data_IF_641586995925
#
_entry.id   IF_641586995925
#
_cell.length_a   1.000
_cell.length_b   1.000
_cell.length_c   1.000
_cell.angle_alpha   90.00
_cell.angle_beta   90.00
_cell.angle_gamma   90.00
#
_symmetry.space_group_name_H-M   'P 1'
#
loop_
_entity.id
_entity.type
_entity.pdbx_description
1 polymer ?
#
# COMPACT_ATOMS: atom_id res chain seq x y z
N UNK A 1 -18.63 41.15 -9.53
CA UNK A 1 -16.99 40.73 -9.92
C UNK A 1 -16.88 41.09 -8.48
N UNK A 2 -16.43 39.48 -7.97
CA UNK A 2 -16.42 39.30 -6.87
C UNK A 2 -15.15 37.78 -6.88
N UNK A 3 -13.97 38.00 -6.96
CA UNK A 3 -12.86 37.33 -6.68
C UNK A 3 -12.96 36.43 -5.12
N UNK A 4 -13.07 35.42 -5.64
CA UNK A 4 -12.96 34.68 -4.73
C UNK A 4 -11.38 33.89 -4.57
N UNK A 5 -11.03 35.00 -3.57
CA UNK A 5 -9.88 34.23 -3.10
C UNK A 5 -9.24 33.30 -2.32
N UNK A 6 -8.96 32.31 -3.08
CA UNK A 6 -9.24 30.91 -2.10
C UNK A 6 -7.82 31.62 -1.20
N UNK A 7 -8.18 31.29 0.28
CA UNK A 7 -6.94 31.77 1.31
C UNK A 7 -6.43 30.00 1.17
N UNK A 8 -5.00 30.44 0.75
CA UNK A 8 -4.14 29.30 0.38
C UNK A 8 -3.89 28.67 1.87
N UNK A 9 -4.49 27.99 2.77
CA UNK A 9 -4.02 27.16 3.64
C UNK A 9 -3.04 25.89 2.98
N UNK A 10 -1.99 25.96 3.07
CA UNK A 10 -1.62 24.28 2.93
C UNK A 10 -2.29 23.26 3.66
N UNK A 11 -2.46 22.32 2.49
CA UNK A 11 -3.08 20.89 3.27
C UNK A 11 -2.60 20.85 3.92
N UNK A 12 -2.86 19.86 5.42
CA UNK A 12 -2.35 19.38 6.47
C UNK A 12 -1.93 18.02 6.32
N UNK A 13 -2.15 17.61 4.82
CA UNK A 13 -0.89 16.31 4.28
C UNK A 13 0.38 17.19 3.64
N UNK A 14 0.47 18.38 3.47
CA UNK A 14 1.78 18.88 2.20
C UNK A 14 2.95 18.09 2.87
N UNK A 15 3.07 17.49 3.40
CA UNK A 15 4.82 16.99 3.95
C UNK A 15 4.46 15.65 4.67
N UNK A 16 2.72 14.80 4.08
CA UNK A 16 2.81 13.77 5.17
C UNK A 16 3.01 12.25 4.10
N UNK A 17 3.79 11.19 4.67
CA UNK A 17 4.12 10.14 4.14
C UNK A 17 2.65 9.48 4.23
N UNK A 18 2.22 9.32 2.60
CA UNK A 18 0.91 8.36 2.80
C UNK A 18 1.12 7.32 2.32
N UNK A 19 0.82 6.25 2.80
CA UNK A 19 0.68 4.90 2.36
C UNK A 19 -0.69 4.44 1.41
N UNK A 20 -0.53 3.66 -0.10
CA UNK A 20 -1.39 2.83 -0.59
C UNK A 20 -1.78 1.62 -0.01
N UNK A 21 -2.34 0.93 0.09
CA UNK A 21 -2.44 -0.15 0.50
C UNK A 21 -3.87 -1.12 -0.51
N UNK A 22 -3.78 -2.32 -0.96
CA UNK A 22 -5.01 -3.38 -1.19
C UNK A 22 -4.35 -4.25 -1.99
N UNK A 23 -5.58 -4.93 -2.73
CA UNK A 23 -4.92 -5.46 -3.47
C UNK A 23 -4.43 -5.73 -4.98
N UNK A 24 -4.04 -6.71 -5.47
CA UNK A 24 -3.19 -6.88 -7.23
C UNK A 24 -4.11 -6.06 -7.63
N UNK A 25 -4.05 -5.36 -8.56
CA UNK A 25 -4.58 -4.90 -9.74
C UNK A 25 -5.86 -3.80 -9.49
N UNK A 26 -6.18 -3.56 -8.21
CA UNK A 26 -7.16 -2.60 -7.85
C UNK A 26 -6.84 -0.79 -8.24
N UNK A 27 -5.70 -0.65 -8.62
CA UNK A 27 -5.33 0.80 -9.17
C UNK A 27 -4.62 1.28 -8.25
N UNK A 28 -3.93 1.39 -7.41
CA UNK A 28 -3.18 1.86 -6.33
C UNK A 28 -2.43 2.81 -6.94
N UNK A 29 -1.26 2.41 -7.91
CA UNK A 29 -0.75 3.45 -8.85
C UNK A 29 -1.14 4.35 -9.43
N UNK A 30 -2.65 4.32 -10.04
CA UNK A 30 -3.24 5.53 -9.91
C UNK A 30 -3.70 6.45 -9.27
N UNK A 31 -4.22 5.73 -8.07
CA UNK A 31 -4.36 6.98 -7.16
C UNK A 31 -3.37 7.72 -6.64
N UNK A 32 -2.14 6.40 -6.13
CA UNK A 32 -1.20 7.28 -5.25
C UNK A 32 -0.43 8.18 -6.42
N UNK A 33 -0.74 8.26 -7.48
CA UNK A 33 -0.24 9.61 -8.72
C UNK A 33 -1.05 10.47 -8.11
N UNK A 34 -2.42 10.54 -8.28
CA UNK A 34 -3.41 11.44 -8.52
C UNK A 34 -3.14 12.64 -6.78
N UNK A 35 -2.84 11.11 -5.86
CA UNK A 35 -2.77 12.01 -4.82
C UNK A 35 -1.56 12.62 -4.45
N UNK A 36 -0.72 12.40 -4.82
CA UNK A 36 0.58 13.36 -5.20
C UNK A 36 0.67 14.61 -5.95
N UNK A 37 0.13 14.28 -6.80
CA UNK A 37 0.05 15.49 -7.81
C UNK A 37 -0.97 16.29 -6.96
N UNK A 38 -2.27 15.53 -6.44
CA UNK A 38 -3.36 16.94 -6.22
C UNK A 38 -2.23 17.67 -4.67
N UNK A 39 -1.47 16.73 -3.66
CA UNK A 39 -1.37 17.50 -2.48
C UNK A 39 0.46 18.46 -2.85
N UNK A 40 0.75 18.27 -3.66
CA UNK A 40 2.05 18.65 -4.31
C UNK A 40 3.22 17.47 -3.85
N UNK A 41 2.98 16.12 -3.64
CA UNK A 41 3.82 15.27 -2.80
C UNK A 41 4.06 14.79 -4.29
N UNK A 42 5.37 13.85 -3.75
CA UNK A 42 6.14 12.83 -4.62
C UNK A 42 5.37 11.44 -4.62
N UNK A 43 5.40 10.91 -5.75
CA UNK A 43 5.06 9.58 -5.21
C UNK A 43 5.90 8.40 -5.93
N UNK A 44 5.77 7.26 -4.95
CA UNK A 44 6.67 6.11 -5.26
C UNK A 44 5.89 5.28 -5.54
N UNK A 45 6.42 4.43 -6.70
CA UNK A 45 5.64 3.04 -6.98
C UNK A 45 6.21 1.68 -6.89
N UNK A 46 5.89 1.05 -7.05
CA UNK A 46 6.30 -0.61 -6.74
C UNK A 46 7.08 -0.80 -8.19
N UNK A 47 8.26 -1.55 -7.68
CA UNK A 47 9.18 -1.67 -8.94
C UNK A 47 8.91 -2.82 -9.42
N UNK A 48 8.04 -3.03 -9.99
CA UNK A 48 7.32 -3.92 -11.07
C UNK A 48 8.06 -4.23 -11.74
N UNK A 49 8.79 -3.37 -13.10
CA UNK A 49 9.47 -3.22 -14.11
C UNK A 49 10.91 -4.03 -13.93
N UNK A 50 11.60 -3.62 -13.39
CA UNK A 50 12.95 -3.92 -12.74
C UNK A 50 12.97 -5.72 -11.70
N UNK A 51 11.59 -5.67 -11.46
CA UNK A 51 11.54 -7.53 -10.57
C UNK A 51 12.29 -8.71 -11.56
N UNK A 52 13.32 -9.13 -10.99
CA UNK A 52 14.03 -9.39 -11.72
C UNK A 52 13.57 -11.26 -11.33
N UNK A 53 12.82 -11.51 -10.08
CA UNK A 53 11.60 -12.94 -9.70
C UNK A 53 10.42 -12.79 -10.18
N UNK A 54 10.50 -11.61 -10.95
CA UNK A 54 8.38 -11.32 -11.17
C UNK A 54 8.35 -12.46 -11.92
N UNK A 55 8.70 -13.36 -13.14
CA UNK A 55 8.24 -14.01 -13.94
C UNK A 55 8.83 -15.66 -13.54
N UNK A 56 9.99 -15.50 -12.94
CA UNK A 56 10.00 -17.03 -12.63
C UNK A 56 9.23 -17.59 -11.19
N UNK A 57 8.77 -16.68 -10.34
CA UNK A 57 7.92 -16.42 -9.13
C UNK A 57 6.57 -17.25 -9.36
N UNK A 58 5.81 -16.52 -10.67
CA UNK A 58 4.69 -16.32 -11.70
C UNK A 58 4.77 -18.60 -12.08
N UNK A 59 5.87 -18.62 -12.48
CA UNK A 59 6.11 -19.96 -13.11
C UNK A 59 6.29 -21.37 -12.11
N UNK A 60 7.32 -20.73 -10.84
CA UNK A 60 7.31 -21.62 -9.92
C UNK A 60 6.97 -20.83 -8.44
N UNK A 61 6.33 -20.56 -7.96
CA UNK A 61 5.69 -19.45 -6.94
C UNK A 61 6.53 -20.43 -5.68
N UNK A 62 6.49 -21.37 -5.29
CA UNK A 62 7.08 -22.43 -3.86
C UNK A 62 8.44 -22.56 -4.07
N UNK A 63 8.95 -22.35 -4.97
CA UNK A 63 10.28 -22.35 -5.17
C UNK A 63 11.00 -20.80 -5.04
N UNK A 64 10.23 -19.90 -5.59
CA UNK A 64 10.73 -18.33 -6.07
C UNK A 64 10.19 -17.72 -4.46
N UNK A 65 9.12 -18.22 -4.16
CA UNK A 65 8.21 -17.31 -2.77
C UNK A 65 9.38 -16.64 -1.93
N UNK A 66 10.32 -16.96 -0.91
CA UNK A 66 11.08 -16.46 -0.46
C UNK A 66 11.98 -15.41 -1.12
N UNK A 67 12.90 -15.97 -2.06
CA UNK A 67 13.24 -15.00 -2.66
C UNK A 67 12.58 -13.51 -3.37
N UNK A 68 11.56 -13.98 -3.99
CA UNK A 68 10.82 -12.57 -4.21
C UNK A 68 10.38 -12.00 -3.34
N UNK A 69 9.64 -12.58 -2.10
CA UNK A 69 9.17 -11.39 -0.53
C UNK A 69 10.27 -10.65 -0.29
N UNK A 70 12.04 -11.72 -0.24
CA UNK A 70 13.15 -10.71 0.41
C UNK A 70 13.29 -9.85 -0.08
N UNK A 71 13.19 -10.08 -2.31
CA UNK A 71 14.07 -8.82 -2.49
C UNK A 71 13.00 -7.60 -2.76
N UNK A 72 11.47 -8.05 -2.65
CA UNK A 72 10.03 -6.94 -2.35
C UNK A 72 10.56 -5.47 -1.33
N UNK A 73 10.57 -6.75 0.17
CA UNK A 73 11.27 -6.48 1.11
C UNK A 73 12.40 -5.29 1.01
N UNK A 74 13.28 -5.72 0.56
CA UNK A 74 14.48 -4.98 0.35
C UNK A 74 14.46 -3.45 -0.55
N UNK A 75 13.76 -3.45 -1.32
CA UNK A 75 13.37 -2.73 -2.39
C UNK A 75 12.07 -1.33 -1.64
N UNK A 76 11.37 -2.17 -1.05
CA UNK A 76 10.25 -0.87 -0.48
C UNK A 76 11.16 -0.60 0.72
N UNK A 77 12.29 -1.46 1.68
CA UNK A 77 12.75 -0.59 2.81
C UNK A 77 13.53 0.42 1.88
N UNK A 78 14.22 0.66 1.11
CA UNK A 78 15.68 1.32 -0.01
C UNK A 78 14.42 2.70 -0.15
N UNK A 79 12.98 2.68 -0.79
CA UNK A 79 12.41 3.50 -1.13
C UNK A 79 11.77 4.15 0.23
N UNK A 80 11.22 3.51 1.28
CA UNK A 80 11.13 4.17 2.59
C UNK A 80 12.03 4.66 3.21
N UNK A 81 13.58 4.61 3.02
CA UNK A 81 14.66 5.50 3.59
C UNK A 81 14.59 6.75 2.88
N UNK A 82 14.50 6.74 1.34
CA UNK A 82 14.43 7.47 0.69
C UNK A 82 13.52 8.71 1.07
N UNK A 83 12.40 8.15 1.35
CA UNK A 83 11.47 9.22 1.34
C UNK A 83 11.78 9.82 2.79
N UNK A 84 12.21 9.04 3.51
CA UNK A 84 12.56 9.75 5.30
C UNK A 84 13.59 10.85 4.90
N UNK A 85 14.73 10.28 4.50
CA UNK A 85 16.24 11.17 4.05
C UNK A 85 15.69 12.71 2.96
N UNK A 86 14.74 11.98 2.53
CA UNK A 86 14.31 13.05 2.05
C UNK A 86 13.97 14.94 2.59
N UNK A 87 13.52 14.14 3.87
CA UNK A 87 12.83 15.27 4.40
C UNK A 87 11.50 15.55 3.95
N UNK A 88 10.43 14.90 2.89
CA UNK A 88 10.01 15.82 2.09
C UNK A 88 8.29 14.70 2.16
N UNK A 89 7.26 15.01 2.50
CA UNK A 89 6.33 13.92 2.39
C UNK A 89 6.24 13.65 0.87
N UNK A 90 5.77 11.87 0.89
CA UNK A 90 5.40 11.42 -0.14
C UNK A 90 3.87 10.98 -0.43
N UNK A 91 3.53 9.48 -1.10
CA UNK A 91 3.02 9.03 -1.45
C UNK A 91 3.59 7.32 -2.21
N UNK A 92 3.48 6.70 -1.24
CA UNK A 92 4.12 5.56 -1.59
C UNK A 92 3.02 4.07 -2.41
N UNK A 93 3.18 3.77 -3.17
CA UNK A 93 2.18 2.69 -3.73
C UNK A 93 2.58 1.45 -3.21
N UNK A 94 2.11 1.00 -2.18
CA UNK A 94 2.18 -0.15 -1.70
C UNK A 94 3.77 0.17 -0.02
N UNK A 95 3.19 0.07 0.64
CA UNK A 95 4.24 0.17 1.95
C UNK A 95 4.54 -0.75 2.74
N UNK A 96 5.85 -1.86 3.01
CA UNK A 96 6.72 -2.11 3.45
C UNK A 96 5.67 -2.60 4.90
N UNK A 97 4.49 -2.76 5.30
CA UNK A 97 3.83 -2.60 6.29
C UNK A 97 3.35 -3.46 6.18
N UNK A 98 2.90 -3.95 4.71
CA UNK A 98 1.97 -4.88 4.06
C UNK A 98 2.34 -6.23 3.49
N UNK A 99 4.15 -5.93 3.34
CA UNK A 99 4.81 -6.77 2.77
C UNK A 99 4.39 -8.34 3.63
N UNK A 100 4.49 -8.24 4.53
CA UNK A 100 4.08 -9.72 6.01
C UNK A 100 2.89 -10.49 5.23
N UNK A 101 1.83 -9.78 5.24
CA UNK A 101 0.54 -10.13 4.24
C UNK A 101 1.08 -11.25 3.70
N UNK A 102 1.13 -10.46 2.13
CA UNK A 102 1.86 -11.76 1.18
C UNK A 102 3.06 -13.18 1.53
N UNK A 103 3.67 -12.94 2.38
CA UNK A 103 4.22 -13.74 2.98
C UNK A 103 3.59 -14.49 3.82
N UNK A 104 2.92 -14.11 4.38
CA UNK A 104 2.04 -14.85 5.59
C UNK A 104 1.37 -15.91 4.29
N UNK A 105 0.37 -15.68 3.68
CA UNK A 105 -0.68 -16.32 2.40
C UNK A 105 -0.08 -17.52 1.97
N UNK A 106 1.42 -17.08 0.88
CA UNK A 106 2.25 -18.21 0.93
C UNK A 106 2.41 -18.80 1.64
N UNK A 107 2.92 -19.15 2.85
CA UNK A 107 3.04 -20.12 3.82
C UNK A 107 1.72 -20.74 3.75
N UNK A 108 0.80 -20.17 4.32
CA UNK A 108 -0.37 -20.82 4.48
C UNK A 108 -1.00 -21.89 3.44
N UNK A 109 -0.75 -21.23 2.11
CA UNK A 109 -1.27 -22.11 0.78
C UNK A 109 0.22 -23.25 0.73
N UNK A 110 1.20 -23.51 1.80
CA UNK A 110 2.32 -24.30 1.53
C UNK A 110 3.10 -23.89 0.37
N UNK A 111 3.32 -22.94 0.08
CA UNK A 111 4.08 -21.96 -1.21
C UNK A 111 5.05 -21.53 -0.82
N UNK A 112 5.50 -21.19 0.68
CA UNK A 112 6.49 -20.85 1.43
C UNK A 112 6.73 -21.81 2.76
N UNK A 113 8.50 -22.41 2.29
CA UNK A 113 8.52 -23.20 3.79
C UNK A 113 8.30 -22.37 4.77
N UNK A 114 8.02 -23.04 6.40
CA UNK A 114 7.99 -22.53 7.47
C UNK A 114 8.99 -21.82 8.09
N UNK A 115 10.37 -22.35 7.83
CA UNK A 115 11.55 -22.01 8.23
C UNK A 115 11.98 -20.35 7.35
N UNK A 116 11.55 -20.69 6.54
CA UNK A 116 11.36 -19.18 5.49
C UNK A 116 10.91 -18.30 5.83
N UNK A 117 10.02 -18.46 6.01
CA UNK A 117 8.73 -17.54 6.68
C UNK A 117 9.03 -16.67 7.85
N UNK A 118 9.31 -17.99 8.82
CA UNK A 118 10.48 -17.69 10.44
C UNK A 118 11.40 -16.69 9.78
N UNK A 119 12.56 -16.94 8.95
CA UNK A 119 13.38 -16.07 8.39
C UNK A 119 12.83 -14.37 7.80
N UNK A 120 11.85 -14.66 7.18
CA UNK A 120 11.78 -13.29 6.65
C UNK A 120 10.62 -12.45 7.46
N UNK A 121 10.23 -12.69 8.74
CA UNK A 121 9.53 -12.61 9.63
C UNK A 121 10.64 -11.31 10.23
N UNK A 122 11.45 -12.61 10.93
CA UNK A 122 12.60 -11.83 11.70
C UNK A 122 13.51 -10.54 11.25
N UNK A 123 13.50 -10.81 9.88
CA UNK A 123 14.05 -9.38 8.80
C UNK A 123 13.64 -8.47 8.66
N UNK A 124 11.83 -8.85 8.45
CA UNK A 124 11.10 -7.79 8.68
C UNK A 124 11.02 -6.82 9.90
N UNK A 125 11.23 -7.59 10.78
CA UNK A 125 11.17 -7.30 12.30
C UNK A 125 12.25 -6.27 12.72
N UNK A 126 13.28 -6.85 12.22
CA UNK A 126 14.68 -5.97 12.68
C UNK A 126 14.86 -4.36 11.67
N UNK A 127 14.25 -4.58 10.40
CA UNK A 127 13.79 -3.47 9.81
C UNK A 127 13.24 -2.57 10.04
N UNK A 128 12.15 -3.15 10.17
CA UNK A 128 10.67 -1.75 10.94
C UNK A 128 11.33 -1.42 11.95
N UNK A 129 12.50 -2.04 13.03
CA UNK A 129 12.67 -1.01 14.08
C UNK A 129 13.42 0.39 13.59
N UNK A 130 13.77 0.47 12.28
CA UNK A 130 14.72 1.86 11.40
C UNK A 130 13.63 2.37 10.32
N UNK A 131 12.23 2.20 10.98
CA UNK A 131 11.71 2.71 9.96
C UNK A 131 10.30 3.59 10.61
N UNK A 132 10.25 5.10 10.26
CA UNK A 132 8.97 5.96 10.27
C UNK A 132 7.98 5.28 9.89
N UNK A 133 6.62 5.10 10.69
CA UNK A 133 5.56 5.02 10.48
C UNK A 133 4.94 6.06 9.35
N UNK A 134 3.85 5.89 8.50
CA UNK A 134 3.10 6.30 7.90
C UNK A 134 2.08 7.31 8.34
N UNK A 135 1.88 8.32 8.40
CA UNK A 135 1.11 9.35 8.50
C UNK A 135 -0.20 8.88 8.65
N UNK A 136 -0.23 7.90 7.21
CA UNK A 136 -1.86 8.00 7.20
C UNK A 136 -1.70 6.45 6.05
N UNK A 137 -2.39 5.60 5.77
CA UNK A 137 -2.59 4.13 5.22
C UNK A 137 -4.04 4.75 4.53
N UNK A 138 -4.13 4.70 3.67
CA UNK A 138 -5.05 4.56 2.41
C UNK A 138 -5.86 3.27 1.92
N UNK A 139 -6.90 2.60 2.31
CA UNK A 139 -6.64 1.49 2.01
C UNK A 139 -8.04 1.00 0.71
N UNK A 140 -7.62 0.97 -0.40
CA UNK A 140 -8.31 0.28 -1.36
C UNK A 140 -9.60 -0.93 -1.10
N UNK A 141 -10.46 -0.75 -0.72
CA UNK A 141 -11.94 -2.22 -0.28
C UNK A 141 -12.11 -2.66 -1.80
N UNK A 142 -12.04 -3.90 -2.39
CA UNK A 142 -12.09 -4.02 -3.19
C UNK A 142 -12.50 -5.49 -3.36
N UNK A 143 -13.60 -6.50 -4.13
CA UNK A 143 -13.94 -7.91 -4.16
C UNK A 143 -12.95 -8.22 -4.71
N UNK A 144 -11.92 -9.43 -4.08
CA UNK A 144 -11.43 -9.91 -5.16
C UNK A 144 -11.43 -10.49 -6.49
N UNK A 145 -13.03 -11.00 -6.72
CA UNK A 145 -13.74 -10.98 -8.22
C UNK A 145 -13.24 -9.61 -9.22
N UNK A 146 -13.27 -8.67 -8.52
CA UNK A 146 -13.24 -7.27 -9.50
C UNK A 146 -11.67 -6.87 -9.21
N UNK A 147 -10.87 -7.35 -8.23
CA UNK A 147 -9.47 -7.26 -8.21
C UNK A 147 -9.09 -8.22 -9.26
N UNK A 148 -9.64 -9.20 -9.73
CA UNK A 148 -9.64 -10.67 -10.56
C UNK A 148 -9.68 -10.12 -11.90
N UNK A 149 -10.98 -9.86 -11.89
CA UNK A 149 -11.02 -8.61 -13.47
C UNK A 149 -10.26 -7.99 -13.92
N UNK A 150 -10.27 -6.99 -13.26
CA UNK A 150 -9.24 -5.73 -13.81
C UNK A 150 -7.72 -6.73 -13.32
N UNK A 151 -7.01 -7.85 -13.02
CA UNK A 151 -6.00 -7.99 -13.47
C UNK A 151 -6.04 -8.44 -14.84
N UNK A 152 -7.11 -9.44 -15.16
CA UNK A 152 -7.64 -10.00 -16.79
C UNK A 152 -7.53 -8.76 -17.61
N UNK A 153 -7.86 -7.66 -17.44
CA UNK A 153 -8.03 -6.52 -18.54
C UNK A 153 -7.26 -5.78 -18.24
N UNK A 154 -5.91 -5.39 -17.75
CA UNK A 154 -4.37 -4.96 -17.25
C UNK A 154 -3.63 -6.07 -18.32
N UNK A 155 -4.09 -7.27 -18.83
CA UNK A 155 -3.21 -8.19 -19.51
C UNK A 155 -1.79 -8.68 -19.36
N UNK A 156 -1.45 -7.98 -18.21
CA UNK A 156 0.43 -8.46 -17.83
C UNK A 156 0.50 -9.62 -17.71
N UNK A 157 1.56 -10.47 -19.14
CA UNK A 157 1.80 -11.61 -18.92
C UNK A 157 2.25 -12.14 -17.62
N UNK A 158 2.98 -11.75 -17.01
CA UNK A 158 3.63 -12.38 -15.68
C UNK A 158 2.94 -12.71 -14.74
N UNK A 159 1.44 -11.70 -14.50
CA UNK A 159 0.10 -12.27 -14.12
C UNK A 159 -0.78 -13.09 -14.37
N UNK A 160 -0.59 -13.87 -15.23
CA UNK A 160 -1.52 -14.80 -15.84
C UNK A 160 -1.86 -15.94 -14.99
N UNK A 161 -0.59 -16.00 -13.77
CA UNK A 161 -0.80 -17.16 -13.36
C UNK A 161 -1.47 -16.78 -11.56
N UNK A 162 -2.39 -15.70 -11.43
CA UNK A 162 -2.99 -14.81 -10.44
C UNK A 162 -4.25 -16.31 -10.32
N UNK A 163 -4.46 -16.32 -8.93
CA UNK A 163 -5.48 -17.49 -9.13
C UNK A 163 -6.75 -16.51 -8.42
N UNK A 164 -7.98 -16.75 -8.18
CA UNK A 164 -9.01 -16.23 -7.48
C UNK A 164 -9.33 -16.83 -5.69
N UNK A 165 -8.45 -18.07 -5.72
CA UNK A 165 -8.25 -18.35 -4.35
C UNK A 165 -7.23 -17.54 -3.66
N UNK A 166 -6.15 -17.49 -4.52
CA UNK A 166 -4.99 -16.28 -3.84
C UNK A 166 -5.27 -15.24 -3.57
N UNK A 167 -6.65 -13.96 -4.40
CA UNK A 167 -6.62 -13.01 -4.01
C UNK A 167 -7.82 -13.15 -2.96
N UNK A 168 -8.54 -14.30 -2.89
CA UNK A 168 -9.49 -14.14 -1.76
C UNK A 168 -8.96 -14.58 -0.27
N UNK A 169 -7.99 -15.16 0.02
CA UNK A 169 -7.05 -15.51 0.89
C UNK A 169 -6.24 -14.11 1.63
N UNK A 170 -5.53 -13.06 0.15
CA UNK A 170 -4.83 -11.74 0.53
C UNK A 170 -5.99 -10.98 0.94
N UNK A 171 -7.16 -11.09 0.81
CA UNK A 171 -8.29 -9.80 0.89
C UNK A 171 -8.42 -10.64 2.24
N UNK A 172 -8.97 -11.88 2.73
CA UNK A 172 -8.79 -12.30 4.27
C UNK A 172 -7.73 -11.52 5.05
N UNK A 173 -6.55 -11.73 4.82
CA UNK A 173 -5.16 -11.52 4.99
C UNK A 173 -5.12 -10.08 5.46
N UNK A 174 -5.78 -9.06 4.81
CA UNK A 174 -5.84 -7.85 4.44
C UNK A 174 -6.47 -7.11 5.46
N UNK A 175 -7.98 -8.17 5.82
CA UNK A 175 -8.93 -7.71 6.57
C UNK A 175 -8.40 -7.55 8.29
N UNK A 176 -7.32 -8.58 8.57
CA UNK A 176 -6.86 -8.84 9.76
C UNK A 176 -5.69 -7.30 10.01
N UNK A 177 -4.93 -7.33 8.94
CA UNK A 177 -3.73 -6.23 8.37
C UNK A 177 -4.89 -4.78 9.01
N UNK A 178 -5.70 -4.82 7.88
CA UNK A 178 -6.01 -3.32 8.36
C UNK A 178 -6.53 -3.38 9.66
N UNK A 179 -7.23 -4.10 10.30
CA UNK A 179 -7.68 -3.78 12.12
C UNK A 179 -6.45 -3.85 13.17
N UNK A 180 -5.42 -4.41 12.25
CA UNK A 180 -4.07 -4.27 13.57
C UNK A 180 -3.42 -3.27 13.28
N UNK A 181 -3.02 -2.72 12.29
CA UNK A 181 -2.43 -1.62 11.87
C UNK A 181 -3.18 -0.22 11.89
N UNK A 182 -4.11 -0.43 12.05
CA UNK A 182 -5.02 1.12 12.49
C UNK A 182 -4.95 1.16 14.01
N UNK A 183 -4.41 0.36 15.06
CA UNK A 183 -4.19 0.70 16.33
C UNK A 183 -3.34 1.51 16.72
N UNK A 184 -1.78 1.71 15.12
CA UNK A 184 -0.73 2.34 15.72
C UNK A 184 -0.72 3.30 14.48
N UNK A 185 -1.73 3.16 12.98
CA UNK A 185 -1.64 4.40 12.10
C UNK A 185 -3.60 4.39 11.85
N UNK A 186 -3.11 5.88 11.51
CA UNK A 186 -4.66 6.00 10.63
C UNK A 186 -4.75 5.31 9.55
N UNK A 187 -6.24 4.77 9.37
CA UNK A 187 -6.31 3.56 7.90
C UNK A 187 -7.83 4.22 7.62
N UNK A 188 -7.50 5.22 6.46
CA UNK A 188 -8.86 5.39 5.69
C UNK A 188 -9.05 4.57 4.49
N UNK A 189 -9.90 3.63 5.13
CA UNK A 189 -10.71 2.81 4.13
C UNK A 189 -11.48 3.35 2.78
N UNK A 190 -11.32 3.30 1.72
CA UNK A 190 -12.15 3.77 0.53
C UNK A 190 -12.60 2.57 -0.46
N UNK A 191 -14.18 2.92 -0.05
CA UNK A 191 -15.08 1.78 -1.43
C UNK A 191 -14.51 1.87 -2.94
N UNK A 192 -13.78 0.52 -3.48
CA UNK A 192 -13.41 1.19 -4.73
C UNK A 192 -13.57 0.00 -5.84
N UNK A 193 -14.72 -0.31 -5.44
CA UNK A 193 -15.55 -1.17 -6.41
C UNK A 193 -15.71 -1.17 -7.69
N UNK A 194 -15.69 0.52 -7.71
CA UNK A 194 -15.95 0.89 -9.11
C UNK A 194 -14.82 2.68 -8.98
N UNK A 195 -13.98 2.47 -10.38
CA UNK A 195 -13.20 3.55 -10.30
C UNK A 195 -13.66 4.66 -10.10
N UNK A 196 -13.78 6.29 -9.17
CA UNK A 196 -14.11 7.05 -8.44
C UNK A 196 -13.06 8.12 -9.43
N UNK A 197 -13.59 9.51 -9.42
CA UNK A 197 -12.59 10.44 -9.93
C UNK A 197 -11.86 10.56 -8.44
N UNK A 198 -10.42 10.76 -8.98
CA UNK A 198 -9.69 10.73 -8.29
C UNK A 198 -9.18 12.09 -7.24
N UNK A 199 -9.72 13.20 -7.65
CA UNK A 199 -9.73 14.61 -7.03
C UNK A 199 -10.65 14.89 -6.25
N UNK A 200 -12.01 13.73 -6.02
CA UNK A 200 -12.87 13.73 -5.38
C UNK A 200 -12.86 12.80 -4.22
N UNK A 201 -11.76 12.08 -4.13
CA UNK A 201 -11.06 10.67 -3.21
C UNK A 201 -10.05 11.36 -3.08
N UNK A 202 -9.45 12.43 -2.99
CA UNK A 202 -8.45 12.97 -2.62
C UNK A 202 -8.77 14.22 -1.71
N UNK A 203 -9.54 14.64 -2.18
CA UNK A 203 -10.69 16.04 -1.41
C UNK A 203 -10.74 14.88 -0.04
N UNK A 204 -11.51 13.89 -0.04
CA UNK A 204 -12.37 12.87 1.04
C UNK A 204 -11.39 12.81 2.36
N UNK A 205 -10.09 12.10 1.46
CA UNK A 205 -8.84 11.74 2.24
C UNK A 205 -8.52 12.45 3.11
N UNK A 206 -8.26 13.94 2.16
CA UNK A 206 -7.77 14.95 3.00
C UNK A 206 -8.55 15.75 4.54
N UNK A 207 -10.11 15.47 3.34
CA UNK A 207 -11.41 16.00 5.33
C UNK A 207 -10.95 15.04 6.07
N UNK A 208 -11.06 13.87 5.83
CA UNK A 208 -11.28 12.27 6.65
C UNK A 208 -9.93 12.72 7.85
N UNK A 209 -8.84 13.00 7.21
CA UNK A 209 -7.30 12.74 7.87
C UNK A 209 -7.39 14.58 8.80
N UNK A 210 -7.45 14.98 8.52
CA UNK A 210 -8.02 16.33 9.03
C UNK A 210 -9.17 16.25 10.22
N UNK A 211 -9.55 15.88 10.14
CA UNK A 211 -10.75 15.30 11.03
C UNK A 211 -10.30 14.29 12.04
N UNK A 212 -9.38 13.09 11.42
CA UNK A 212 -8.72 12.57 12.46
C UNK A 212 -7.38 13.31 13.51
N UNK A 213 -7.50 14.12 13.05
CA UNK A 213 -6.03 14.57 13.51
C UNK A 213 -6.04 15.93 14.46
N UNK A 214 -7.43 16.31 15.33
CA UNK A 214 -7.94 17.09 15.68
C UNK A 214 -6.98 16.86 17.23
N UNK A 215 -6.36 18.16 18.01
CA UNK A 215 -6.05 18.18 19.56
C UNK A 215 -7.33 18.58 20.17
N UNK A 216 -7.98 17.51 20.69
CA UNK A 216 -9.07 17.65 21.78
C UNK A 216 -8.60 18.52 23.15
N UNK A 217 -8.71 20.06 23.62
CA UNK A 217 -8.48 20.12 24.41
C UNK A 217 -9.77 19.66 25.45
N UNK A 218 -9.34 19.33 26.46
CA UNK A 218 -10.15 18.84 27.31
C UNK A 218 -10.17 19.57 28.93
N UNK A 219 -10.91 20.90 28.57
CA UNK A 219 -11.11 21.78 30.51
C UNK A 219 -11.50 20.93 31.37
N UNK A 220 -10.88 20.80 32.25
CA UNK A 220 -11.02 20.08 33.67
C UNK A 220 -11.50 20.95 34.62
#
# INVERSE_FOLDING_TARGET
MGENQRVGGTSPLCNAFIGVAGLIGVGKSTLARSLADHLGLEAHYEPVADNVYLDDFYADTGRYSFAMQVYLLNRRFQQHQEIIWSGRGAVQDRTIYEDSIFASVLRDMGLMHPRDYETYVSLFQNLSNFMCRPNVIVYLDVSPEKSFERIQQRSRTCESGISLEYLRRLRDAYEDFVVDISRIIPVIRVGWEQFQDTETVADAITEEYTRANFMRTVTL
#
